data_IF_426417495799
#
_entry.id   IF_426417495799
#
_cell.length_a   1.000
_cell.length_b   1.000
_cell.length_c   1.000
_cell.angle_alpha   90.00
_cell.angle_beta   90.00
_cell.angle_gamma   90.00
#
_symmetry.space_group_name_H-M   'P 1'
#
loop_
_entity.id
_entity.type
_entity.pdbx_description
1 polymer ?
#
# COMPACT_ATOMS: atom_id res chain seq x y z
N UNK A 1 4.46 18.11 16.15
CA UNK A 1 4.28 17.11 15.05
C UNK A 1 4.89 17.55 14.00
N UNK A 2 5.94 16.36 12.81
CA UNK A 2 6.77 16.81 12.08
C UNK A 2 5.49 16.72 10.86
N UNK A 3 5.74 17.15 9.90
CA UNK A 3 4.89 17.04 8.76
C UNK A 3 4.92 15.53 8.45
N UNK A 4 5.88 15.14 7.97
CA UNK A 4 6.28 13.68 7.63
C UNK A 4 5.27 12.73 8.43
N UNK A 5 5.39 12.95 9.68
CA UNK A 5 4.66 11.79 10.50
C UNK A 5 3.30 12.13 10.60
N UNK A 6 2.63 13.13 10.44
CA UNK A 6 1.14 13.50 10.08
C UNK A 6 1.19 12.83 8.93
N UNK A 7 1.51 12.79 7.32
CA UNK A 7 1.31 12.18 6.85
C UNK A 7 1.31 10.57 7.06
N UNK A 8 2.13 9.85 7.41
CA UNK A 8 2.49 8.75 8.02
C UNK A 8 1.69 8.18 8.70
N UNK A 9 1.07 8.77 9.85
CA UNK A 9 -0.06 9.09 10.51
C UNK A 9 -1.81 8.39 9.69
N UNK A 10 -2.05 9.71 8.71
CA UNK A 10 -3.08 9.61 7.90
C UNK A 10 -2.92 8.55 6.95
N UNK A 11 -1.83 7.93 6.37
CA UNK A 11 -1.75 7.11 5.39
C UNK A 11 -1.88 5.63 6.05
N UNK A 12 -1.50 5.12 7.34
CA UNK A 12 -2.12 4.11 8.53
C UNK A 12 -3.40 4.32 8.68
N UNK A 13 -4.09 5.68 8.79
CA UNK A 13 -5.44 5.84 9.31
C UNK A 13 -6.37 5.10 8.15
N UNK A 14 -5.66 6.24 6.75
CA UNK A 14 -6.51 5.39 5.59
C UNK A 14 -6.39 4.24 4.97
N UNK A 15 -5.36 3.40 4.93
CA UNK A 15 -4.41 2.04 4.53
C UNK A 15 -5.33 1.24 5.62
N UNK A 16 -4.88 0.93 6.72
CA UNK A 16 -5.71 0.14 7.86
C UNK A 16 -6.87 0.31 8.08
N UNK A 17 -7.51 1.75 8.45
CA UNK A 17 -8.81 1.53 8.76
C UNK A 17 -9.59 1.37 7.44
N UNK A 18 -9.36 1.78 6.00
CA UNK A 18 -9.76 1.86 5.17
C UNK A 18 -10.18 0.01 4.60
N UNK A 19 -9.20 -0.56 4.65
CA UNK A 19 -9.01 -2.25 4.51
C UNK A 19 -9.59 -2.64 5.63
N UNK A 20 -9.72 -2.33 6.88
CA UNK A 20 -10.93 -2.72 8.21
C UNK A 20 -12.15 -2.66 7.38
N UNK A 21 -12.74 -1.61 7.11
CA UNK A 21 -13.55 -1.46 6.67
C UNK A 21 -14.18 -2.25 5.33
N UNK A 22 -13.58 -2.26 4.48
CA UNK A 22 -13.78 -2.93 3.51
C UNK A 22 -13.69 -4.46 3.56
N UNK A 23 -13.02 -5.34 4.45
CA UNK A 23 -13.26 -6.28 5.12
C UNK A 23 -14.52 -6.43 6.31
N UNK A 24 -15.15 -5.62 6.46
CA UNK A 24 -16.40 -5.81 7.57
C UNK A 24 -17.69 -6.05 6.79
N UNK A 25 -17.59 -5.16 5.15
CA UNK A 25 -18.50 -5.89 4.14
C UNK A 25 -18.55 -6.22 2.81
N UNK A 26 -17.38 -7.43 3.27
CA UNK A 26 -16.56 -8.14 2.03
C UNK A 26 -18.12 -9.12 1.85
N UNK A 27 -18.78 -9.81 3.10
CA UNK A 27 -19.71 -10.65 2.94
C UNK A 27 -21.25 -10.15 2.37
N UNK A 28 -21.32 -9.12 2.93
CA UNK A 28 -22.61 -8.40 2.44
C UNK A 28 -22.66 -7.89 1.30
N UNK A 29 -21.77 -7.07 0.89
CA UNK A 29 -21.31 -6.49 -0.08
C UNK A 29 -20.06 -6.28 -1.16
N UNK A 30 -19.72 -6.95 -1.22
CA UNK A 30 -18.07 -7.49 -1.69
C UNK A 30 -17.80 -6.60 -3.06
N UNK A 31 -18.49 -5.69 -3.74
CA UNK A 31 -18.92 -4.89 -4.53
C UNK A 31 -18.15 -3.41 -4.17
N UNK A 32 -19.39 -2.87 -2.83
CA UNK A 32 -18.36 -1.91 -2.32
C UNK A 32 -17.31 -2.22 -1.31
N UNK A 33 -17.19 -3.34 -0.73
CA UNK A 33 -16.03 -3.45 -0.42
C UNK A 33 -14.64 -3.39 -0.83
N UNK A 34 -14.84 -3.88 -2.39
CA UNK A 34 -13.53 -3.53 -3.33
C UNK A 34 -13.62 -2.29 -3.75
N UNK A 35 -14.59 -1.29 -3.85
CA UNK A 35 -14.64 0.04 -4.29
C UNK A 35 -13.43 0.63 -2.85
N UNK A 36 -14.29 0.52 -2.10
CA UNK A 36 -13.61 1.29 -0.50
C UNK A 36 -12.01 1.12 -0.56
N UNK A 37 -11.79 -0.23 -0.84
CA UNK A 37 -10.07 -0.86 -0.46
C UNK A 37 -9.72 -0.35 -1.48
N UNK A 38 -10.02 -0.38 -2.84
CA UNK A 38 -9.24 0.37 -4.45
C UNK A 38 -9.37 1.88 -3.62
N UNK A 39 -10.36 2.53 -3.31
CA UNK A 39 -10.06 4.26 -2.73
C UNK A 39 -9.29 4.40 -1.88
N UNK A 40 -9.05 3.41 -0.56
CA UNK A 40 -8.65 4.08 0.39
C UNK A 40 -7.14 3.47 0.74
N UNK A 41 -6.81 1.92 0.58
CA UNK A 41 -5.45 1.28 0.63
C UNK A 41 -5.08 1.00 -0.49
N UNK A 42 -5.80 1.79 -1.83
CA UNK A 42 -4.26 2.15 -3.01
C UNK A 42 -4.35 3.42 -3.23
N UNK A 43 -5.63 4.18 -3.33
CA UNK A 43 -5.89 5.33 -4.18
C UNK A 43 -5.07 6.10 -3.16
N UNK A 44 -5.55 6.65 -1.99
CA UNK A 44 -4.83 7.61 -0.90
C UNK A 44 -3.81 7.04 -0.66
N UNK A 45 -3.83 6.23 -0.29
CA UNK A 45 -1.87 5.23 0.03
C UNK A 45 -0.98 5.83 -0.73
N UNK A 46 -1.60 5.07 -2.25
CA UNK A 46 -0.63 5.52 -3.05
C UNK A 46 -0.29 7.13 -3.59
N UNK A 47 -1.06 7.88 -3.18
CA UNK A 47 -0.98 9.13 -3.42
C UNK A 47 -0.06 9.88 -2.31
N UNK A 48 -0.23 9.55 -0.58
CA UNK A 48 0.44 9.54 0.17
C UNK A 48 1.71 9.40 0.28
N UNK A 49 1.96 7.79 -0.22
CA UNK A 49 3.50 7.73 -0.42
C UNK A 49 3.77 8.18 -1.59
N UNK A 50 3.70 8.91 -2.63
CA UNK A 50 4.40 9.35 -3.78
C UNK A 50 4.68 10.66 -2.86
N UNK A 51 4.18 11.50 -1.91
CA UNK A 51 4.34 12.37 -1.20
C UNK A 51 5.51 12.13 -0.24
N UNK A 52 5.23 11.05 0.12
CA UNK A 52 6.50 10.73 1.33
C UNK A 52 7.52 10.50 0.90
N UNK A 53 7.72 9.70 -0.76
CA UNK A 53 8.79 9.15 -1.10
C UNK A 53 9.33 10.18 -2.36
N UNK A 54 8.71 11.14 -2.67
CA UNK A 54 9.25 12.02 -4.00
C UNK A 54 9.75 13.49 -3.16
N UNK A 55 8.83 13.79 -2.06
CA UNK A 55 8.34 15.56 -1.29
C UNK A 55 9.65 15.49 -0.11
N UNK A 56 9.25 14.20 0.30
CA UNK A 56 9.94 14.51 1.89
C UNK A 56 10.91 12.87 1.79
N UNK A 57 11.37 12.44 1.00
CA UNK A 57 12.17 11.91 1.02
C UNK A 57 13.89 11.53 1.70
N UNK A 58 14.01 12.57 2.43
CA UNK A 58 15.07 12.08 2.95
C UNK A 58 14.41 11.68 4.41
N UNK A 59 13.64 12.63 5.16
CA UNK A 59 12.85 11.88 6.44
C UNK A 59 12.33 10.88 6.39
N UNK A 60 11.64 10.59 4.85
CA UNK A 60 11.16 8.86 4.93
C UNK A 60 12.39 8.01 4.86
N UNK A 61 13.25 8.21 4.36
CA UNK A 61 14.78 7.18 3.88
C UNK A 61 14.90 7.20 5.45
N UNK A 62 15.33 7.88 6.46
CA UNK A 62 15.84 8.37 7.94
C UNK A 62 14.83 7.46 8.16
N UNK A 63 13.74 7.35 8.43
CA UNK A 63 12.60 6.86 8.90
C UNK A 63 12.59 5.20 8.64
N UNK A 64 12.69 4.65 7.54
CA UNK A 64 12.86 3.33 7.33
C UNK A 64 14.04 2.96 7.12
N UNK A 65 15.00 3.51 7.41
CA UNK A 65 16.56 3.16 7.53
C UNK A 65 16.86 2.65 6.32
N UNK A 66 16.61 3.44 4.96
CA UNK A 66 17.05 2.91 3.67
C UNK A 66 17.43 4.18 3.01
N UNK A 67 18.54 4.41 3.52
CA UNK A 67 19.10 6.34 3.15
C UNK A 67 19.75 5.42 1.86
N UNK A 68 19.66 6.13 1.17
CA UNK A 68 20.10 6.17 -0.31
C UNK A 68 21.00 7.17 -0.45
N UNK A 69 22.21 6.70 -1.33
CA UNK A 69 23.19 7.71 -1.83
C UNK A 69 22.51 8.59 -3.27
N UNK A 70 21.49 8.22 -3.80
CA UNK A 70 20.97 8.32 -4.79
C UNK A 70 19.65 8.57 -4.80
N UNK A 71 18.75 9.29 -4.59
CA UNK A 71 17.31 9.93 -4.73
C UNK A 71 16.29 8.91 -6.02
N UNK A 72 17.43 9.11 -6.69
CA UNK A 72 16.65 8.40 -8.23
C UNK A 72 15.21 7.02 -7.36
N UNK A 73 16.29 5.94 -6.61
CA UNK A 73 15.07 4.83 -5.99
C UNK A 73 13.73 5.63 -5.50
N UNK A 74 14.25 6.45 -5.02
CA UNK A 74 13.11 7.05 -3.84
C UNK A 74 12.00 7.65 -4.67
N UNK A 75 12.24 7.84 -6.28
CA UNK A 75 11.21 9.08 -7.29
C UNK A 75 10.46 7.57 -7.62
N UNK A 76 11.39 6.61 -8.44
CA UNK A 76 10.87 5.55 -9.15
C UNK A 76 9.53 4.68 -7.99
N UNK A 77 10.14 4.30 -7.14
CA UNK A 77 9.10 3.91 -6.33
C UNK A 77 7.91 4.90 -6.01
N UNK A 78 8.27 6.38 -5.69
CA UNK A 78 7.36 7.57 -5.42
C UNK A 78 6.15 7.76 -6.97
N UNK A 79 6.77 7.32 -8.16
CA UNK A 79 5.82 7.40 -9.45
C UNK A 79 5.18 5.93 -9.58
N UNK A 80 5.84 4.70 -9.28
CA UNK A 80 4.70 3.57 -9.06
C UNK A 80 3.73 3.70 -8.40
N UNK A 81 3.76 4.10 -7.10
CA UNK A 81 2.51 4.35 -6.02
C UNK A 81 1.56 5.45 -6.18
N UNK A 82 2.16 6.74 -6.97
CA UNK A 82 0.90 7.27 -7.66
C UNK A 82 0.65 6.84 -8.85
N UNK A 83 1.13 6.11 -9.57
CA UNK A 83 0.59 5.28 -10.92
C UNK A 83 -0.81 4.36 -10.31
N UNK A 84 -0.57 3.72 -9.29
CA UNK A 84 -1.43 2.89 -8.76
C UNK A 84 -2.60 3.68 -8.22
N UNK A 85 -2.03 4.94 -7.22
CA UNK A 85 -2.96 5.92 -6.76
C UNK A 85 -3.55 6.64 -7.59
N UNK A 86 -3.50 7.26 -8.70
CA UNK A 86 -4.53 7.83 -9.23
C UNK A 86 -5.23 6.53 -10.10
N UNK A 87 -4.66 5.41 -10.15
CA UNK A 87 -5.84 4.62 -11.50
C UNK A 87 -6.95 4.36 -10.48
N UNK A 88 -6.34 3.99 -9.11
CA UNK A 88 -7.49 3.67 -8.46
C UNK A 88 -8.39 4.48 -7.94
N UNK A 89 -8.36 5.90 -7.62
CA UNK A 89 -8.61 7.16 -7.62
C UNK A 89 -9.77 7.36 -8.62
N UNK A 90 -9.46 6.93 -10.05
CA UNK A 90 -9.87 7.31 -11.13
C UNK A 90 -10.87 5.82 -11.46
N UNK A 91 -10.66 4.57 -11.20
CA UNK A 91 -11.50 3.69 -11.21
C UNK A 91 -12.77 3.84 -10.82
N UNK A 92 -12.33 3.96 -9.10
CA UNK A 92 -13.73 5.07 -8.29
C UNK A 92 -14.40 5.95 -8.39
N UNK A 93 -14.18 6.89 -8.95
CA UNK A 93 -15.21 8.03 -8.86
C UNK A 93 -15.54 8.21 -10.63
N UNK A 94 -15.10 7.30 -11.32
CA UNK A 94 -15.48 7.03 -12.72
C UNK A 94 -16.49 5.59 -12.54
N UNK A 95 -16.74 5.21 -11.21
CA UNK A 95 -17.24 3.98 -11.23
C UNK A 95 -16.80 2.66 -12.50
N UNK A 96 -15.78 2.59 -12.85
CA UNK A 96 -15.57 1.29 -13.52
C UNK A 96 -15.79 0.17 -12.82
N UNK A 97 -16.67 -0.40 -11.62
CA UNK A 97 -16.79 -1.28 -11.17
C UNK A 97 -15.85 -2.33 -10.73
N UNK A 98 -16.68 -3.58 -10.40
CA UNK A 98 -15.73 -4.16 -9.10
C UNK A 98 -14.51 -5.17 -9.97
N UNK A 99 -14.28 -5.14 -11.02
CA UNK A 99 -13.50 -5.46 -11.92
C UNK A 99 -12.12 -5.01 -12.03
N UNK A 100 -12.10 -3.42 -12.33
CA UNK A 100 -11.34 -2.72 -12.07
C UNK A 100 -10.36 -2.52 -10.90
N UNK A 101 -11.66 -1.91 -9.75
CA UNK A 101 -11.22 -2.24 -8.40
C UNK A 101 -9.94 -3.81 -7.42
N UNK A 102 -10.71 -4.82 -8.32
CA UNK A 102 -9.96 -6.03 -7.79
C UNK A 102 -8.73 -5.71 -8.04
N UNK A 103 -8.55 -5.36 -9.34
CA UNK A 103 -7.38 -5.62 -10.37
C UNK A 103 -5.52 -4.57 -9.84
N UNK A 104 -6.94 -3.48 -9.71
CA UNK A 104 -5.87 -2.51 -9.01
C UNK A 104 -5.31 -2.97 -7.43
N UNK A 105 -6.33 -3.27 -6.62
CA UNK A 105 -5.74 -3.78 -5.47
C UNK A 105 -5.10 -5.23 -5.49
N UNK A 106 -5.13 -6.19 -6.53
CA UNK A 106 -4.73 -6.96 -6.87
C UNK A 106 -3.12 -6.44 -7.37
N UNK A 107 -2.81 -5.83 -7.81
CA UNK A 107 -1.49 -5.00 -8.58
C UNK A 107 -0.36 -4.47 -7.68
N UNK A 108 -1.21 -3.36 -6.85
CA UNK A 108 -0.75 -2.83 -5.37
C UNK A 108 -0.45 -3.69 -4.38
N UNK A 109 -1.06 -4.97 -4.06
CA UNK A 109 -0.93 -5.77 -3.13
C UNK A 109 0.74 -6.54 -3.65
N UNK A 110 0.34 -7.07 -4.71
CA UNK A 110 1.67 -7.74 -5.36
C UNK A 110 2.77 -6.70 -5.18
N UNK A 111 2.99 -5.40 -5.72
CA UNK A 111 3.74 -4.41 -5.70
C UNK A 111 4.24 -4.40 -4.32
N UNK A 112 3.62 -4.72 -3.34
CA UNK A 112 4.05 -4.06 -1.80
C UNK A 112 4.56 -5.57 -1.07
N UNK A 113 4.04 -6.89 -1.72
CA UNK A 113 3.97 -7.75 -1.78
C UNK A 113 5.99 -7.88 -1.48
N UNK A 114 6.27 -7.82 -2.93
CA UNK A 114 7.62 -7.62 -3.44
C UNK A 114 8.51 -6.56 -2.82
N UNK A 115 7.93 -5.50 -2.53
CA UNK A 115 8.52 -4.42 -1.83
C UNK A 115 9.17 -5.15 -0.23
N UNK A 116 8.18 -5.98 0.42
CA UNK A 116 8.07 -6.75 1.68
C UNK A 116 9.29 -7.73 1.82
N UNK A 117 9.23 -8.36 0.40
CA UNK A 117 10.22 -9.38 0.32
C UNK A 117 11.80 -8.66 0.19
N UNK A 118 12.13 -8.00 -0.42
CA UNK A 118 12.87 -6.88 -0.91
C UNK A 118 13.58 -6.83 0.67
N UNK A 119 13.15 -5.70 1.03
CA UNK A 119 13.41 -5.63 2.62
C UNK A 119 13.57 -6.44 3.69
N UNK A 120 12.75 -7.72 3.31
CA UNK A 120 13.48 -8.77 4.15
C UNK A 120 14.51 -9.34 3.83
N UNK A 121 14.81 -9.63 2.31
CA UNK A 121 15.96 -9.90 2.00
C UNK A 121 17.12 -9.57 2.22
N UNK A 122 16.94 -7.80 2.17
CA UNK A 122 18.49 -6.92 2.73
C UNK A 122 18.17 -7.11 4.31
N UNK A 123 17.52 -7.03 4.80
CA UNK A 123 17.51 -7.10 6.33
C UNK A 123 18.15 -8.45 7.24
N UNK A 124 18.35 -9.64 5.90
CA UNK A 124 18.47 -10.98 6.58
C UNK A 124 20.09 -11.49 5.95
N UNK A 125 20.85 -10.12 4.82
CA UNK A 125 21.74 -9.98 4.28
C UNK A 125 23.16 -8.86 4.92
N UNK A 126 22.04 -8.24 5.81
CA UNK A 126 22.80 -7.21 6.68
C UNK A 126 23.62 -7.65 8.00
N UNK A 127 24.72 -6.92 8.01
CA UNK A 127 25.80 -7.47 9.46
C UNK A 127 25.38 -7.57 10.72
N UNK A 128 24.53 -6.45 10.96
CA UNK A 128 23.17 -5.82 12.16
C UNK A 128 22.07 -6.68 11.85
N UNK A 129 21.33 -7.88 12.60
CA UNK A 129 20.13 -7.70 12.16
C UNK A 129 19.44 -6.85 13.25
N UNK A 130 18.56 -5.81 12.51
CA UNK A 130 18.13 -4.91 13.04
C UNK A 130 16.56 -5.51 12.65
N UNK A 131 15.84 -5.67 13.48
CA UNK A 131 14.85 -6.58 14.18
C UNK A 131 13.60 -5.09 13.55
N UNK A 132 14.00 -3.99 14.22
CA UNK A 132 12.86 -2.83 13.74
C UNK A 132 13.02 -2.96 12.35
N UNK A 133 13.64 -2.97 11.40
CA UNK A 133 13.62 -2.99 10.11
C UNK A 133 12.73 -3.74 9.27
N UNK A 134 13.22 -5.29 10.38
CA UNK A 134 12.50 -6.32 9.52
C UNK A 134 10.91 -6.01 10.11
N UNK A 135 10.77 -6.03 11.60
CA UNK A 135 9.65 -5.69 11.56
C UNK A 135 8.42 -5.01 11.05
N UNK A 136 8.84 -3.40 10.73
CA UNK A 136 8.46 -2.26 10.60
C UNK A 136 7.80 -2.38 8.44
N UNK A 137 9.65 -2.85 8.11
CA UNK A 137 9.20 -3.02 6.39
C UNK A 137 9.04 -4.44 5.70
N UNK A 138 8.87 -5.23 6.70
CA UNK A 138 8.19 -6.80 6.15
C UNK A 138 7.43 -6.86 6.93
N UNK A 139 7.15 -7.20 8.11
CA UNK A 139 5.77 -8.08 8.52
C UNK A 139 4.89 -6.59 8.42
N UNK A 140 5.04 -5.53 8.63
CA UNK A 140 3.85 -5.46 8.34
C UNK A 140 3.21 -5.19 7.38
N UNK A 141 4.21 -4.61 6.59
CA UNK A 141 3.98 -4.96 4.94
C UNK A 141 3.30 -6.08 4.09
N UNK A 142 3.82 -7.64 4.88
CA UNK A 142 3.38 -8.76 4.43
C UNK A 142 1.67 -8.58 4.98
N UNK A 143 1.31 -8.06 6.32
CA UNK A 143 -0.02 -8.14 7.16
C UNK A 143 -0.61 -7.49 5.70
N UNK A 144 -0.13 -6.24 5.43
CA UNK A 144 -1.45 -5.44 4.94
C UNK A 144 -1.39 -6.13 3.64
N UNK A 145 -0.14 -6.62 2.71
CA UNK A 145 -0.54 -7.06 1.57
C UNK A 145 -1.62 -8.94 1.34
N UNK A 146 -0.89 -9.11 2.68
CA UNK A 146 -1.69 -10.33 2.70
C UNK A 146 -2.93 -10.25 2.73
N UNK A 147 -3.59 -9.16 3.66
CA UNK A 147 -5.37 -9.22 3.75
C UNK A 147 -5.96 -8.58 2.52
N UNK A 148 -4.99 -7.91 1.61
CA UNK A 148 -5.46 -7.57 0.33
C UNK A 148 -5.41 -8.32 -0.81
N UNK A 149 -4.59 -9.90 -0.36
CA UNK A 149 -4.77 -10.67 -1.47
C UNK A 149 -5.94 -11.35 -0.87
N UNK A 150 -6.12 -11.54 0.24
CA UNK A 150 -7.14 -12.39 0.79
C UNK A 150 -8.86 -11.58 0.54
N UNK A 151 -8.91 -10.23 0.58
CA UNK A 151 -10.05 -9.29 0.25
C UNK A 151 -10.24 -9.69 -1.47
N UNK A 152 -9.10 -9.87 -2.27
CA UNK A 152 -9.09 -9.92 -3.59
C UNK A 152 -9.65 -11.23 -3.99
N UNK A 153 -9.22 -12.41 -3.11
CA UNK A 153 -9.43 -13.64 -3.41
C UNK A 153 -11.27 -13.77 -3.42
N UNK A 154 -11.87 -13.32 -2.11
CA UNK A 154 -13.54 -13.33 -1.79
C UNK A 154 -13.78 -12.27 -2.50
N UNK A 155 -13.51 -11.32 -3.11
CA UNK A 155 -14.47 -10.78 -4.26
C UNK A 155 -14.52 -11.34 -5.36
N UNK A 156 -12.98 -11.99 -6.14
CA UNK A 156 -13.51 -12.86 -7.06
C UNK A 156 -14.54 -14.30 -6.89
N UNK A 157 -14.72 -14.69 -5.42
CA UNK A 157 -15.10 -15.92 -5.41
C UNK A 157 -16.36 -15.72 -5.57
N UNK A 158 -16.73 -14.54 -4.54
CA UNK A 158 -18.52 -13.95 -3.85
C UNK A 158 -19.09 -12.64 -5.63
N UNK A 159 -18.20 -12.35 -6.07
CA UNK A 159 -18.56 -11.79 -7.32
C UNK A 159 -19.04 -12.98 -8.21
N UNK A 160 -20.04 -13.20 -8.88
CA UNK A 160 -20.29 -14.44 -10.15
C UNK A 160 -20.19 -12.97 -11.19
N UNK A 161 -19.21 -13.21 -11.95
CA UNK A 161 -18.41 -12.49 -12.81
C UNK A 161 -19.99 -12.90 -14.09
#
# INVERSE_FOLDING_TARGET
MSINKLVVIIRYALGGGGLYFALTQLKSDPTNAAAIASLTAVGCVGVLSFVTHVLLHEQDAKRIGFETKTVSFQYEVGFANLAFGLSAIVSYVAHWGVQADTILIFGYALYLLQAGMLHTAKSLKGKKKDMTHFIRGGIITFVFSGAMLYLVAQVVTSSAF
#
